data_IF_756838476358
#
_entry.id   IF_756838476358
#
_cell.length_a   1.000
_cell.length_b   1.000
_cell.length_c   1.000
_cell.angle_alpha   90.00
_cell.angle_beta   90.00
_cell.angle_gamma   90.00
#
_symmetry.space_group_name_H-M   'P 1'
#
loop_
_entity.id
_entity.type
_entity.pdbx_description
1 polymer ?
#
# COMPACT_ATOMS: atom_id res chain seq x y z
N UNK A 1 -41.68 15.58 -0.98
CA UNK A 1 -42.02 14.26 -1.34
C UNK A 1 -40.89 13.54 -1.74
N UNK A 2 -39.70 13.85 -3.14
CA UNK A 2 -38.61 13.29 -3.43
C UNK A 2 -37.50 12.84 -2.52
N UNK A 3 -37.13 13.56 -1.93
CA UNK A 3 -36.17 13.69 -0.46
C UNK A 3 -36.32 12.81 0.72
N UNK A 4 -37.85 12.22 1.02
CA UNK A 4 -38.29 11.31 1.79
C UNK A 4 -38.06 9.78 0.78
N UNK A 5 -38.62 10.06 0.16
CA UNK A 5 -38.02 8.18 -1.01
C UNK A 5 -36.72 7.89 -1.39
N UNK A 6 -35.76 9.12 -1.41
CA UNK A 6 -34.29 9.21 -1.81
C UNK A 6 -33.83 8.11 -0.28
N UNK A 7 -34.01 9.35 1.38
CA UNK A 7 -33.63 8.65 2.40
C UNK A 7 -33.89 6.95 2.56
N UNK A 8 -35.19 6.77 2.44
CA UNK A 8 -35.85 5.32 2.68
C UNK A 8 -35.08 4.40 1.58
N UNK A 9 -34.58 4.58 -0.09
CA UNK A 9 -34.00 4.02 -0.64
C UNK A 9 -32.57 3.41 0.06
N UNK A 10 -31.75 4.35 0.01
CA UNK A 10 -30.59 4.21 0.79
C UNK A 10 -30.76 3.73 1.56
N UNK A 11 -31.80 3.93 3.24
CA UNK A 11 -32.11 2.74 3.74
C UNK A 11 -31.77 1.30 3.58
N UNK A 12 -32.35 0.71 2.31
CA UNK A 12 -32.81 -0.23 2.04
C UNK A 12 -31.43 -0.49 1.55
N UNK A 13 -30.58 -0.17 0.40
CA UNK A 13 -29.95 -0.60 -0.15
C UNK A 13 -28.68 -0.64 0.78
N UNK A 14 -28.17 0.12 1.96
CA UNK A 14 -27.21 -0.09 3.25
C UNK A 14 -28.15 -1.50 4.21
N UNK A 15 -28.90 -1.32 3.95
CA UNK A 15 -29.66 -2.79 4.42
C UNK A 15 -29.32 -4.14 4.06
N UNK A 16 -29.71 -4.07 2.60
CA UNK A 16 -29.17 -5.10 1.54
C UNK A 16 -27.51 -5.26 1.32
N UNK A 17 -26.52 -4.29 1.37
CA UNK A 17 -25.37 -4.05 1.71
C UNK A 17 -25.11 -5.19 2.69
N UNK A 18 -25.95 -4.70 3.73
CA UNK A 18 -25.13 -5.56 5.65
C UNK A 18 -25.99 -7.20 4.99
N UNK A 19 -26.68 -7.72 4.92
CA UNK A 19 -27.40 -8.87 4.99
C UNK A 19 -26.52 -9.69 3.55
N UNK A 20 -26.24 -8.87 2.96
CA UNK A 20 -25.36 -9.62 1.55
C UNK A 20 -24.01 -9.86 1.84
N UNK A 21 -23.16 -8.75 2.88
CA UNK A 21 -21.44 -9.02 3.43
C UNK A 21 -21.93 -10.26 4.42
N UNK A 22 -23.00 -10.55 5.14
CA UNK A 22 -22.69 -11.35 6.02
C UNK A 22 -22.70 -12.76 5.26
N UNK A 23 -24.26 -12.87 4.45
CA UNK A 23 -24.26 -14.32 3.28
C UNK A 23 -23.21 -14.53 2.75
N UNK A 24 -22.19 -13.66 2.36
CA UNK A 24 -21.21 -13.79 1.08
C UNK A 24 -20.03 -14.42 2.44
N UNK A 25 -19.92 -13.89 3.78
CA UNK A 25 -19.43 -14.46 4.88
C UNK A 25 -19.41 -15.97 5.01
N UNK A 26 -20.66 -16.43 5.33
CA UNK A 26 -21.02 -17.67 5.44
C UNK A 26 -20.59 -18.40 4.59
N UNK A 27 -20.57 -18.63 3.07
CA UNK A 27 -20.54 -19.10 2.19
C UNK A 27 -18.93 -18.95 1.34
N UNK A 28 -17.70 -19.63 2.20
CA UNK A 28 -16.41 -19.56 1.97
C UNK A 28 -16.40 -19.88 0.45
N UNK A 29 -16.97 -20.57 -0.52
CA UNK A 29 -17.06 -21.09 -1.78
C UNK A 29 -17.56 -20.25 -2.90
N UNK A 30 -17.90 -19.04 -2.70
CA UNK A 30 -18.15 -18.18 -3.58
C UNK A 30 -17.07 -17.27 -3.53
N UNK A 31 -16.08 -16.81 -2.83
CA UNK A 31 -14.75 -16.25 -2.67
C UNK A 31 -13.88 -16.37 -3.83
N UNK A 32 -14.15 -15.95 -5.16
CA UNK A 32 -13.39 -16.14 -6.67
C UNK A 32 -14.00 -15.46 -7.29
N UNK A 33 -12.83 -14.32 -6.66
CA UNK A 33 -11.86 -13.43 -7.21
C UNK A 33 -12.95 -11.72 -7.66
N UNK A 34 -12.68 -11.04 -7.79
CA UNK A 34 -13.36 -9.15 -8.10
C UNK A 34 -13.93 -9.07 -7.36
N UNK A 35 -15.46 -8.07 -7.49
CA UNK A 35 -16.00 -6.86 -6.93
C UNK A 35 -16.30 -7.90 -5.21
N UNK A 36 -16.97 -9.32 -5.68
CA UNK A 36 -17.01 -9.78 -4.61
C UNK A 36 -16.01 -10.09 -3.47
N UNK A 37 -14.97 -10.05 -3.46
CA UNK A 37 -14.01 -10.24 -2.89
C UNK A 37 -13.51 -9.14 -1.75
N UNK A 38 -14.00 -7.82 -1.99
CA UNK A 38 -14.44 -6.39 -1.50
C UNK A 38 -15.42 -6.45 -0.61
N UNK A 39 -16.60 -7.48 -1.09
CA UNK A 39 -18.07 -7.04 -0.36
C UNK A 39 -17.49 -8.26 0.90
N UNK A 40 -17.25 -9.64 0.68
CA UNK A 40 -16.70 -10.59 1.70
C UNK A 40 -15.48 -9.89 2.53
N UNK A 41 -14.64 -9.10 2.00
CA UNK A 41 -13.61 -8.24 2.86
C UNK A 41 -14.51 -7.46 4.35
N UNK A 42 -15.39 -7.00 3.77
CA UNK A 42 -16.43 -6.31 5.00
C UNK A 42 -16.41 -7.11 6.70
N UNK A 43 -15.95 -6.65 7.42
CA UNK A 43 -16.24 -7.48 8.46
C UNK A 43 -17.38 -7.63 9.02
N UNK A 44 -17.73 -8.55 9.93
CA UNK A 44 -19.19 -8.96 10.18
C UNK A 44 -19.84 -8.22 11.23
N UNK A 45 -19.14 -7.30 12.37
CA UNK A 45 -19.33 -5.92 12.64
C UNK A 45 -19.35 -4.91 11.87
N UNK A 46 -19.11 -4.77 11.06
CA UNK A 46 -19.22 -3.75 10.23
C UNK A 46 -20.53 -3.86 9.93
N UNK A 47 -20.61 -5.06 9.15
CA UNK A 47 -22.15 -5.41 8.13
C UNK A 47 -23.14 -5.45 9.19
N UNK A 48 -23.13 -5.57 10.61
CA UNK A 48 -24.21 -5.56 11.74
C UNK A 48 -24.20 -4.41 11.81
N UNK A 49 -23.44 -3.20 11.92
CA UNK A 49 -23.55 -2.07 11.80
C UNK A 49 -24.54 -1.36 11.00
N UNK A 50 -23.84 -1.41 9.55
CA UNK A 50 -24.69 -0.88 8.32
C UNK A 50 -26.33 -1.48 8.58
N UNK A 51 -26.68 -2.57 8.92
CA UNK A 51 -27.50 -3.30 9.15
C UNK A 51 -28.56 -2.66 10.39
N UNK A 52 -28.19 -1.93 11.83
CA UNK A 52 -28.55 -1.55 12.26
C UNK A 52 -29.18 0.02 12.48
N UNK A 53 -27.84 0.30 11.90
CA UNK A 53 -28.08 2.02 11.06
C UNK A 53 -28.94 2.22 10.29
N UNK A 54 -29.04 1.36 9.16
CA UNK A 54 -29.91 1.24 8.11
C UNK A 54 -31.55 1.20 8.56
N UNK A 55 -31.66 0.21 9.74
CA UNK A 55 -32.82 0.02 10.25
C UNK A 55 -33.26 1.66 11.00
N UNK A 56 -32.59 2.01 11.93
CA UNK A 56 -32.36 3.62 12.77
C UNK A 56 -33.08 4.53 11.83
N UNK A 57 -32.04 4.33 10.55
CA UNK A 57 -32.54 5.93 9.41
C UNK A 57 -33.69 5.37 8.90
N UNK A 58 -34.16 4.47 8.13
CA UNK A 58 -35.71 4.02 7.77
C UNK A 58 -36.75 4.61 9.04
N UNK A 59 -36.38 4.27 10.06
CA UNK A 59 -37.57 4.91 10.98
C UNK A 59 -37.68 6.07 11.25
N UNK A 60 -36.45 6.53 11.71
CA UNK A 60 -36.53 7.97 12.00
C UNK A 60 -37.23 8.92 10.74
N UNK A 61 -37.20 8.35 9.33
CA UNK A 61 -37.85 8.91 8.03
C UNK A 61 -39.08 8.97 8.40
N UNK A 62 -39.74 7.81 9.20
CA UNK A 62 -41.08 7.88 9.40
C UNK A 62 -42.19 8.77 9.79
N UNK A 63 -43.27 9.32 9.63
CA UNK A 63 -43.16 10.44 9.38
C UNK A 63 -45.09 10.55 11.43
N UNK A 64 -45.15 9.55 11.49
CA UNK A 64 -46.04 9.03 12.71
C UNK A 64 -45.34 7.39 13.28
N UNK A 65 -44.99 7.96 14.65
CA UNK A 65 -44.11 6.44 14.75
C UNK A 65 -44.91 6.46 16.20
N UNK A 66 -45.15 5.15 16.24
CA UNK A 66 -45.78 4.55 17.60
C UNK A 66 -44.84 4.30 18.39
N UNK A 67 -45.14 4.11 19.80
CA UNK A 67 -43.87 4.05 21.03
C UNK A 67 -42.96 3.01 20.57
N UNK A 68 -43.52 1.93 20.50
CA UNK A 68 -42.78 0.54 20.07
C UNK A 68 -41.61 0.92 18.65
N UNK A 69 -41.88 1.80 17.98
CA UNK A 69 -41.13 2.00 16.58
C UNK A 69 -40.30 2.68 17.17
N UNK A 70 -40.65 3.70 17.95
CA UNK A 70 -39.30 4.39 18.45
C UNK A 70 -38.77 3.74 19.39
N UNK A 71 -39.30 3.12 20.32
CA UNK A 71 -38.25 2.15 20.99
C UNK A 71 -37.80 1.15 20.21
N UNK A 72 -37.69 0.44 18.84
CA UNK A 72 -36.58 -0.20 18.06
C UNK A 72 -35.66 0.24 17.34
N UNK A 73 -36.21 1.61 17.35
CA UNK A 73 -35.22 2.65 16.26
C UNK A 73 -34.11 2.95 17.82
N UNK A 74 -34.49 2.74 18.89
CA UNK A 74 -33.46 3.25 20.09
C UNK A 74 -32.63 1.93 19.86
N UNK A 75 -33.06 0.93 19.82
CA UNK A 75 -32.26 -0.58 20.34
C UNK A 75 -31.22 -0.41 19.03
N UNK A 76 -31.69 0.04 18.11
CA UNK A 76 -30.72 0.18 16.99
C UNK A 76 -29.71 0.31 16.90
N UNK A 77 -29.85 1.54 17.34
CA UNK A 77 -28.95 2.84 17.24
C UNK A 77 -27.95 2.23 18.73
N UNK A 78 -28.66 1.86 19.92
CA UNK A 78 -28.42 1.69 20.42
C UNK A 78 -27.30 0.36 20.16
N UNK A 79 -27.33 -0.33 19.57
CA UNK A 79 -26.36 -1.95 19.11
C UNK A 79 -25.45 -1.34 18.29
N UNK A 80 -25.95 -0.32 17.12
CA UNK A 80 -24.56 0.17 16.12
C UNK A 80 -23.33 0.59 17.34
N UNK A 81 -23.96 1.44 18.31
CA UNK A 81 -22.77 1.94 19.18
C UNK A 81 -22.13 1.01 19.87
N UNK A 82 -22.76 -0.20 20.90
CA UNK A 82 -22.43 -1.27 21.51
C UNK A 82 -21.64 -1.93 20.80
N UNK A 83 -21.83 -2.30 19.62
CA UNK A 83 -21.05 -2.95 18.66
C UNK A 83 -19.42 -2.61 18.50
N UNK A 84 -19.33 -0.80 17.85
CA UNK A 84 -18.58 0.16 17.46
C UNK A 84 -17.89 -0.07 18.98
N UNK A 85 -18.09 -0.06 19.98
CA UNK A 85 -17.50 0.56 21.44
C UNK A 85 -16.64 -0.86 21.74
N UNK A 86 -17.34 -1.98 22.01
CA UNK A 86 -16.90 -3.71 21.75
C UNK A 86 -15.28 -3.30 21.07
N UNK A 87 -15.97 -2.87 19.57
CA UNK A 87 -14.64 -3.23 18.86
C UNK A 87 -13.78 -2.32 19.16
N UNK A 88 -13.62 -1.12 19.51
CA UNK A 88 -12.96 -0.20 20.41
C UNK A 88 -12.29 -1.09 21.18
N UNK A 89 -12.47 -1.62 22.38
CA UNK A 89 -12.24 -2.02 23.33
C UNK A 89 -11.03 -3.09 22.99
N UNK A 90 -11.72 -4.21 21.84
CA UNK A 90 -11.00 -5.02 21.57
C UNK A 90 -9.43 -4.45 21.08
N UNK A 91 -9.86 -3.90 20.38
CA UNK A 91 -8.16 -2.66 19.73
C UNK A 91 -7.38 -2.48 20.90
N UNK A 92 -7.89 -1.60 21.39
CA UNK A 92 -6.98 -0.78 22.72
C UNK A 92 -6.65 -2.06 24.03
N UNK A 93 -7.04 -2.97 23.55
CA UNK A 93 -7.00 -4.21 25.38
C UNK A 93 -6.37 -5.28 24.43
N UNK A 94 -6.03 -5.31 23.15
CA UNK A 94 -5.58 -6.43 22.40
C UNK A 94 -6.35 -7.64 22.68
N UNK A 95 -7.64 -8.28 23.61
CA UNK A 95 -8.36 -8.80 24.30
C UNK A 95 -8.94 -9.19 23.51
N UNK A 96 -9.22 -10.38 22.97
CA UNK A 96 -9.86 -11.46 21.62
C UNK A 96 -11.09 -11.04 22.46
N UNK A 97 -12.36 -10.16 22.09
CA UNK A 97 -13.54 -10.46 22.97
C UNK A 97 -14.32 -11.74 21.71
N UNK A 98 -13.98 -12.03 20.62
CA UNK A 98 -14.57 -12.90 19.89
C UNK A 98 -16.10 -12.30 19.10
N UNK A 99 -16.16 -11.56 18.88
CA UNK A 99 -17.50 -10.97 18.82
C UNK A 99 -17.73 -11.62 17.17
N UNK A 100 -16.67 -11.41 16.68
CA UNK A 100 -17.14 -12.32 15.22
C UNK A 100 -17.03 -14.01 15.11
N UNK A 101 -16.06 -14.46 16.47
CA UNK A 101 -16.28 -15.96 16.59
C UNK A 101 -17.17 -16.26 17.32
N UNK A 102 -18.28 -15.71 17.97
CA UNK A 102 -19.77 -15.62 18.41
C UNK A 102 -20.75 -15.92 17.09
N UNK A 103 -20.75 -15.93 16.28
CA UNK A 103 -21.54 -15.78 15.02
C UNK A 103 -21.03 -16.90 13.99
N UNK A 104 -19.96 -16.67 13.74
CA UNK A 104 -19.54 -17.83 12.51
C UNK A 104 -18.00 -18.37 13.23
N UNK A 105 -18.72 -19.81 13.39
CA UNK A 105 -17.88 -20.69 14.06
C UNK A 105 -16.91 -21.43 13.15
N UNK A 106 -16.02 -21.11 11.95
CA UNK A 106 -14.69 -21.15 11.52
C UNK A 106 -13.36 -21.39 12.03
N UNK A 107 -13.08 -22.84 11.48
CA UNK A 107 -11.94 -23.11 11.73
C UNK A 107 -10.57 -22.74 11.49
N UNK A 108 -10.93 -21.98 10.32
CA UNK A 108 -9.12 -21.07 9.46
C UNK A 108 -9.30 -19.67 9.83
N UNK A 109 -10.17 -19.31 10.53
CA UNK A 109 -9.96 -17.87 11.22
C UNK A 109 -8.61 -17.69 11.96
N UNK A 110 -7.75 -18.82 12.77
CA UNK A 110 -7.05 -18.46 13.75
C UNK A 110 -5.76 -18.20 13.78
N UNK A 111 -5.38 -17.86 12.68
CA UNK A 111 -4.17 -16.73 12.09
C UNK A 111 -3.94 -15.51 11.59
N UNK A 112 -4.99 -14.90 11.51
CA UNK A 112 -4.92 -13.33 11.39
C UNK A 112 -5.42 -12.78 12.84
N UNK A 113 -4.73 -12.40 13.42
CA UNK A 113 -5.40 -11.56 14.68
C UNK A 113 -5.71 -10.32 14.21
N UNK A 114 -6.70 -10.29 14.71
CA UNK A 114 -8.23 -9.26 14.24
C UNK A 114 -7.34 -7.52 14.15
N UNK A 115 -7.42 -7.73 12.75
CA UNK A 115 -6.93 -6.31 12.02
C UNK A 115 -8.42 -5.86 12.21
N UNK A 116 -8.47 -4.91 13.53
CA UNK A 116 -9.95 -4.68 13.71
C UNK A 116 -9.46 -3.42 12.84
N UNK A 117 -10.75 -3.19 12.25
CA UNK A 117 -11.05 -1.71 11.30
C UNK A 117 -11.43 -1.10 12.49
N UNK A 118 -9.90 -0.21 13.20
CA UNK A 118 -10.18 1.12 13.91
C UNK A 118 -10.90 2.16 13.24
N UNK A 119 -10.54 2.31 12.53
CA UNK A 119 -11.74 3.72 11.69
C UNK A 119 -12.78 3.71 11.33
N UNK A 120 -13.08 1.88 10.71
CA UNK A 120 -14.59 2.11 10.73
C UNK A 120 -15.39 1.85 12.15
N UNK A 121 -14.45 1.22 13.11
CA UNK A 121 -15.30 1.33 14.31
C UNK A 121 -15.50 2.70 15.04
N UNK A 122 -14.83 3.82 14.94
CA UNK A 122 -15.08 5.29 14.83
C UNK A 122 -16.14 5.80 14.03
N UNK A 123 -16.20 5.86 12.86
CA UNK A 123 -17.01 5.99 11.68
C UNK A 123 -18.44 5.61 12.47
N UNK A 124 -18.67 4.27 12.75
CA UNK A 124 -19.90 3.65 13.35
C UNK A 124 -20.16 3.98 14.33
N UNK A 125 -18.86 4.65 15.03
CA UNK A 125 -19.66 5.17 16.68
C UNK A 125 -20.09 6.82 16.55
N UNK A 126 -19.55 7.24 15.28
CA UNK A 126 -20.20 8.68 15.09
C UNK A 126 -21.16 8.60 14.08
N UNK A 127 -21.46 7.62 13.48
CA UNK A 127 -22.61 7.32 13.14
C UNK A 127 -23.75 6.74 14.08
N UNK A 128 -23.65 6.53 14.86
CA UNK A 128 -24.21 6.14 15.89
C UNK A 128 -25.16 7.49 16.72
N UNK A 129 -24.03 8.03 17.28
CA UNK A 129 -23.50 9.53 17.85
C UNK A 129 -25.15 10.29 17.27
N UNK A 130 -24.89 10.49 16.01
CA UNK A 130 -25.82 11.35 14.79
C UNK A 130 -26.92 10.72 14.92
N UNK A 131 -27.09 9.30 14.44
CA UNK A 131 -29.07 8.64 14.81
C UNK A 131 -28.93 9.15 15.80
N UNK A 132 -28.63 8.50 17.25
CA UNK A 132 -29.02 9.28 18.75
C UNK A 132 -29.55 10.35 18.48
N UNK A 133 -28.98 11.66 18.23
CA UNK A 133 -29.58 13.45 18.29
C UNK A 133 -30.79 13.04 16.98
N UNK A 134 -30.47 12.40 16.06
CA UNK A 134 -31.68 12.46 15.03
C UNK A 134 -33.06 11.59 15.60
N UNK A 135 -32.87 10.65 16.48
CA UNK A 135 -33.69 10.17 17.10
C UNK A 135 -34.70 10.88 18.12
N UNK A 136 -33.85 12.13 18.62
CA UNK A 136 -34.28 12.83 19.85
C UNK A 136 -35.42 13.87 19.30
N UNK A 137 -35.10 14.39 17.71
CA UNK A 137 -35.47 14.82 16.88
C UNK A 137 -34.67 16.45 17.00
N UNK A 138 -33.40 16.00 17.47
CA UNK A 138 -32.86 17.89 17.89
C UNK A 138 -31.50 17.46 16.39
N UNK A 139 -31.18 18.45 15.85
CA UNK A 139 -30.27 18.95 14.96
C UNK A 139 -29.01 19.36 15.96
N UNK A 140 -27.86 18.99 16.38
CA UNK A 140 -27.02 19.35 17.33
C UNK A 140 -26.04 19.81 16.78
N UNK A 141 -25.31 20.41 17.15
CA UNK A 141 -23.25 21.08 16.61
C UNK A 141 -22.84 20.03 16.24
N UNK A 142 -22.99 18.79 17.07
CA UNK A 142 -22.68 17.58 16.95
C UNK A 142 -22.96 16.69 15.77
N UNK A 143 -23.71 16.73 15.26
CA UNK A 143 -24.46 16.35 14.16
C UNK A 143 -23.65 17.12 12.80
N UNK A 144 -24.05 18.49 12.90
CA UNK A 144 -23.51 19.16 12.01
C UNK A 144 -21.77 19.27 11.83
N UNK A 145 -20.74 18.82 12.49
CA UNK A 145 -19.24 18.40 12.54
C UNK A 145 -18.93 17.26 11.81
N UNK A 146 -19.63 16.06 12.38
CA UNK A 146 -19.18 15.03 13.10
C UNK A 146 -19.87 14.25 11.62
N UNK A 147 -20.99 14.63 10.77
CA UNK A 147 -21.47 13.90 9.37
C UNK A 147 -20.15 14.78 8.09
N UNK A 148 -19.87 15.55 8.00
CA UNK A 148 -19.20 16.03 7.22
C UNK A 148 -17.48 15.37 7.35
N UNK A 149 -17.21 14.99 8.46
CA UNK A 149 -16.12 14.69 9.11
C UNK A 149 -15.97 12.73 8.59
N UNK A 150 -17.50 12.10 9.32
CA UNK A 150 -17.24 10.59 8.67
C UNK A 150 -17.22 10.60 7.45
N UNK A 151 -17.61 11.69 6.70
CA UNK A 151 -18.25 11.47 4.83
C UNK A 151 -17.04 11.68 4.36
N UNK A 152 -16.02 12.45 5.05
CA UNK A 152 -14.78 13.01 3.98
C UNK A 152 -13.98 11.88 4.83
N UNK A 153 -13.33 11.70 5.85
CA UNK A 153 -12.97 10.25 5.90
C UNK A 153 -12.95 8.52 4.98
N UNK A 154 -14.15 8.68 5.09
CA UNK A 154 -15.07 7.44 3.92
C UNK A 154 -14.47 7.91 2.33
N UNK A 155 -14.66 9.02 2.50
CA UNK A 155 -14.41 9.36 0.50
C UNK A 155 -12.36 9.36 0.38
N UNK A 156 -11.79 9.58 1.61
CA UNK A 156 -10.34 9.53 1.67
C UNK A 156 -10.03 7.94 1.58
N UNK A 157 -10.67 7.42 2.33
CA UNK A 157 -10.56 5.52 1.90
C UNK A 157 -11.06 5.27 0.82
N UNK A 158 -11.74 5.51 0.41
CA UNK A 158 -12.20 5.20 -1.17
C UNK A 158 -11.61 5.26 -2.03
N UNK A 159 -10.76 6.92 -2.07
CA UNK A 159 -9.89 7.22 -3.09
C UNK A 159 -8.47 6.60 -2.67
N UNK A 160 -7.64 6.14 -1.52
CA UNK A 160 -6.61 5.81 -1.27
C UNK A 160 -6.60 4.17 -1.96
N UNK A 161 -7.54 3.44 -1.52
CA UNK A 161 -7.64 2.36 -2.57
C UNK A 161 -8.07 2.98 -4.10
N UNK A 162 -8.94 2.96 -4.67
CA UNK A 162 -9.10 3.92 -6.11
C UNK A 162 -8.17 4.12 -7.14
N UNK A 163 -7.27 4.65 -6.02
CA UNK A 163 -6.00 5.42 -6.86
C UNK A 163 -4.84 4.35 -6.62
N UNK A 164 -5.05 3.07 -5.94
CA UNK A 164 -3.56 1.78 -6.43
C UNK A 164 -2.69 2.66 -4.85
N UNK A 165 -3.01 3.46 -4.68
CA UNK A 165 -1.99 4.31 -3.66
C UNK A 165 -1.53 3.39 -2.10
N UNK A 166 -1.03 2.75 -1.62
CA UNK A 166 -0.91 2.03 -1.00
C UNK A 166 -0.29 2.84 0.27
N UNK A 167 -1.13 4.34 0.42
CA UNK A 167 -0.52 5.25 1.73
C UNK A 167 -1.19 4.81 3.00
N UNK A 168 -2.32 3.79 2.80
CA UNK A 168 -3.20 3.38 4.33
C UNK A 168 -2.15 2.10 4.19
N UNK A 169 -1.52 1.26 3.55
CA UNK A 169 -0.78 0.08 3.96
C UNK A 169 0.36 0.48 5.01
N UNK A 170 0.62 1.52 4.70
CA UNK A 170 1.96 1.90 6.24
C UNK A 170 1.08 2.41 7.05
N UNK A 171 -0.08 2.93 7.37
CA UNK A 171 -0.78 3.25 8.58
C UNK A 171 -1.80 1.83 9.24
N UNK A 172 -0.98 0.78 10.00
CA UNK A 172 -1.27 -0.19 10.27
C UNK A 172 -2.97 -0.11 10.94
N UNK A 173 -3.56 0.98 11.03
CA UNK A 173 -5.11 1.17 11.42
C UNK A 173 -6.25 1.14 10.05
N UNK A 174 -5.86 1.62 9.09
CA UNK A 174 -6.38 1.84 8.35
C UNK A 174 -6.04 0.90 6.93
N UNK A 175 -5.10 -0.05 6.35
CA UNK A 175 -5.07 -0.92 5.71
C UNK A 175 -6.00 -1.90 5.59
N UNK A 176 -6.67 -2.31 6.26
CA UNK A 176 -7.74 -2.91 6.21
C UNK A 176 -9.25 -2.71 6.29
N UNK A 177 -9.41 -1.56 5.74
CA UNK A 177 -10.87 -1.53 5.58
C UNK A 177 -11.35 -1.65 3.91
N UNK A 178 -12.13 -2.56 3.91
CA UNK A 178 -12.61 -2.54 2.88
C UNK A 178 -13.60 -1.34 2.26
N UNK A 179 -13.15 -0.98 1.10
CA UNK A 179 -13.87 -0.36 -0.11
C UNK A 179 -15.12 -0.46 0.07
N UNK A 180 -15.83 -1.36 -0.46
CA UNK A 180 -17.37 -1.12 -0.16
C UNK A 180 -17.58 -0.90 1.20
N UNK A 181 -17.12 -0.75 2.60
CA UNK A 181 -17.37 -0.42 4.11
C UNK A 181 -17.34 0.94 3.51
N UNK A 182 -16.14 1.40 3.55
CA UNK A 182 -16.40 2.82 2.93
C UNK A 182 -17.05 3.78 2.23
N UNK A 183 -17.73 2.41 0.78
CA UNK A 183 -18.64 3.18 -0.09
C UNK A 183 -19.76 3.78 0.59
N UNK A 184 -20.20 2.54 1.57
CA UNK A 184 -21.70 2.41 2.24
C UNK A 184 -21.78 3.26 3.52
N UNK A 185 -20.63 3.87 4.04
CA UNK A 185 -20.52 5.00 5.10
C UNK A 185 -20.68 6.20 4.58
N UNK A 186 -20.27 6.69 2.68
CA UNK A 186 -20.70 7.52 2.64
C UNK A 186 -22.11 7.45 1.83
N UNK A 187 -22.16 6.64 1.39
CA UNK A 187 -24.09 6.35 1.07
C UNK A 187 -24.76 6.45 2.34
N UNK A 188 -24.43 6.00 3.10
CA UNK A 188 -25.43 6.03 4.67
C UNK A 188 -25.20 7.73 5.39
N UNK A 189 -23.99 8.46 5.07
CA UNK A 189 -23.88 9.55 5.31
C UNK A 189 -25.31 10.36 4.38
N UNK A 190 -24.65 10.28 3.34
CA UNK A 190 -26.24 10.79 2.33
C UNK A 190 -27.04 10.80 2.78
N UNK A 191 -27.57 9.51 3.20
CA UNK A 191 -28.90 9.14 3.85
C UNK A 191 -29.16 9.82 5.19
N UNK A 192 -28.80 10.04 5.63
CA UNK A 192 -28.49 10.86 6.97
C UNK A 192 -28.36 12.19 6.33
N UNK A 193 -28.09 12.89 5.77
CA UNK A 193 -27.86 14.08 5.21
C UNK A 193 -29.53 14.71 4.60
N UNK A 194 -29.61 13.33 4.23
CA UNK A 194 -31.60 14.01 3.45
C UNK A 194 -32.54 13.59 4.46
N UNK A 195 -32.13 12.84 5.60
CA UNK A 195 -33.42 12.75 6.15
C UNK A 195 -33.99 13.90 6.63
N UNK A 196 -35.80 13.48 7.50
CA UNK A 196 -36.60 14.73 7.43
C UNK A 196 -36.15 15.61 9.09
N UNK A 197 -35.03 14.77 9.84
CA UNK A 197 -35.06 16.10 11.43
C UNK A 197 -33.84 17.06 10.35
N UNK A 198 -32.73 16.63 9.75
CA UNK A 198 -31.83 17.73 9.27
C UNK A 198 -32.74 18.66 7.92
N UNK A 199 -33.47 18.02 7.60
CA UNK A 199 -34.37 19.44 6.94
C UNK A 199 -34.88 20.45 7.42
N UNK A 200 -35.06 20.49 8.89
CA UNK A 200 -35.73 21.69 9.74
C UNK A 200 -34.07 22.79 9.68
N UNK A 201 -32.79 22.20 9.12
CA UNK A 201 -32.09 23.11 9.05
C UNK A 201 -32.07 24.08 8.87
N UNK A 202 -32.19 25.09 8.78
CA UNK A 202 -31.98 26.39 7.86
C UNK A 202 -30.94 26.96 7.74
N UNK A 203 -29.46 26.33 7.02
CA UNK A 203 -28.58 26.50 7.00
C UNK A 203 -28.68 28.58 5.76
N UNK A 204 -28.20 29.37 6.86
CA UNK A 204 -28.13 30.97 6.90
C UNK A 204 -27.14 30.93 5.30
N UNK A 205 -27.20 31.46 4.16
CA UNK A 205 -26.54 31.46 2.95
C UNK A 205 -24.88 31.17 3.17
N UNK A 206 -24.29 32.58 4.58
CA UNK A 206 -22.71 32.42 4.47
C UNK A 206 -22.96 31.22 5.32
N UNK A 207 -23.47 29.98 5.99
CA UNK A 207 -22.93 29.12 6.80
C UNK A 207 -22.46 28.06 5.74
N UNK A 208 -23.31 27.99 4.78
CA UNK A 208 -23.56 26.63 3.26
C UNK A 208 -21.90 26.87 2.94
N UNK A 209 -22.07 28.63 2.42
CA UNK A 209 -20.27 29.21 1.97
C UNK A 209 -19.45 28.53 2.28
N UNK A 210 -19.13 28.78 4.07
CA UNK A 210 -18.45 28.18 4.55
C UNK A 210 -17.95 26.51 4.92
N UNK A 211 -19.26 25.64 4.87
CA UNK A 211 -19.03 24.25 4.60
C UNK A 211 -18.71 23.86 2.97
N UNK A 212 -18.83 24.55 2.25
CA UNK A 212 -18.14 24.20 0.50
C UNK A 212 -16.84 24.59 0.67
N UNK A 213 -16.20 25.57 1.43
CA UNK A 213 -14.77 26.02 1.80
C UNK A 213 -13.95 24.97 2.77
N UNK A 214 -14.80 24.85 3.79
CA UNK A 214 -14.18 23.93 4.29
C UNK A 214 -14.14 22.22 3.95
N UNK A 215 -15.10 21.67 3.07
CA UNK A 215 -14.73 20.57 2.49
C UNK A 215 -13.82 21.02 1.36
N UNK A 216 -13.69 21.69 0.42
CA UNK A 216 -13.00 22.22 -0.31
C UNK A 216 -11.58 22.17 -0.15
N UNK A 217 -11.12 22.52 1.11
CA UNK A 217 -10.13 23.08 1.97
C UNK A 217 -9.27 21.53 2.65
N UNK A 218 -10.41 20.91 2.43
CA UNK A 218 -10.39 19.16 3.30
C UNK A 218 -9.34 18.72 2.23
N UNK A 219 -10.53 18.49 0.76
CA UNK A 219 -10.53 17.64 0.33
C UNK A 219 -9.29 18.13 -0.49
N UNK A 220 -8.50 19.28 -0.53
CA UNK A 220 -7.48 19.62 -0.96
C UNK A 220 -6.11 19.42 -0.38
N UNK A 221 -6.22 18.96 1.20
CA UNK A 221 -4.79 18.91 1.89
C UNK A 221 -5.22 17.54 2.27
N UNK A 222 -5.95 16.54 1.77
CA UNK A 222 -5.72 15.36 1.54
C UNK A 222 -5.03 15.24 0.40
N UNK A 223 -5.42 15.62 -0.83
CA UNK A 223 -5.00 15.48 -2.51
C UNK A 223 -3.55 15.86 -2.08
N UNK A 224 -3.10 17.15 -1.61
CA UNK A 224 -1.56 17.37 -1.23
C UNK A 224 -0.88 16.66 -0.56
N UNK A 225 -1.87 16.18 0.94
CA UNK A 225 -0.87 15.00 1.42
C UNK A 225 -0.46 13.77 0.70
N UNK A 226 -1.40 13.49 -0.13
CA UNK A 226 -1.75 12.09 -0.65
C UNK A 226 -0.41 12.42 -1.88
N UNK A 227 -0.43 13.38 -2.70
CA UNK A 227 0.61 13.55 -4.01
C UNK A 227 2.20 13.78 -3.21
N UNK A 228 2.18 14.75 -1.54
CA UNK A 228 3.64 15.05 -1.13
C UNK A 228 3.71 13.40 -0.89
N UNK A 229 3.73 11.97 -0.49
CA UNK A 229 3.91 11.48 0.22
C UNK A 229 4.19 10.37 -0.93
N UNK A 230 3.22 10.41 -2.07
CA UNK A 230 3.91 9.96 -3.61
C UNK A 230 4.94 10.30 -3.81
N UNK A 231 5.52 11.48 -3.95
CA UNK A 231 6.69 12.23 -4.60
C UNK A 231 7.71 11.18 -3.81
N UNK A 232 7.94 11.35 -2.73
CA UNK A 232 8.86 10.96 -1.73
C UNK A 232 8.98 9.32 -2.59
N UNK A 233 7.76 8.50 -2.69
CA UNK A 233 8.19 6.73 -2.99
C UNK A 233 8.34 6.86 -4.42
N UNK A 234 8.22 7.72 -5.40
CA UNK A 234 8.50 8.05 -6.35
C UNK A 234 10.22 8.32 -6.53
N UNK A 235 10.33 9.08 -5.93
CA UNK A 235 12.25 9.85 -6.02
C UNK A 235 12.70 8.43 -5.42
N UNK A 236 12.74 8.07 -3.90
CA UNK A 236 13.16 7.28 -4.00
C UNK A 236 13.55 5.25 -4.48
N UNK A 237 12.15 5.70 -5.55
CA UNK A 237 12.30 4.46 -6.21
C UNK A 237 13.06 5.01 -7.79
N UNK A 238 13.15 6.13 -8.68
CA UNK A 238 13.91 6.47 -9.29
C UNK A 238 15.20 6.43 -9.03
N UNK A 239 15.87 7.09 -7.88
CA UNK A 239 17.06 6.94 -7.00
C UNK A 239 17.54 5.27 -7.22
N UNK A 240 16.44 4.23 -6.76
CA UNK A 240 16.70 2.80 -7.06
C UNK A 240 16.91 2.37 -8.54
N UNK A 241 16.90 2.79 -9.35
CA UNK A 241 16.58 2.76 -10.91
C UNK A 241 17.86 3.22 -11.32
N UNK A 242 18.08 4.28 -11.02
CA UNK A 242 19.25 5.09 -11.39
C UNK A 242 20.06 4.48 -11.06
N UNK A 243 20.66 4.31 -9.24
CA UNK A 243 21.44 2.89 -8.45
C UNK A 243 21.63 1.51 -9.45
N UNK A 244 20.78 1.21 -10.12
CA UNK A 244 20.42 -0.03 -10.82
C UNK A 244 21.19 0.38 -11.97
N UNK A 245 20.84 1.11 -12.94
CA UNK A 245 21.87 1.45 -13.81
C UNK A 245 23.01 1.77 -13.98
N UNK A 246 23.65 2.10 -12.82
CA UNK A 246 24.73 2.39 -12.93
C UNK A 246 25.74 0.90 -12.15
N UNK A 247 25.12 0.41 -11.66
CA UNK A 247 25.52 -0.89 -11.37
C UNK A 247 26.00 -1.90 -12.28
N UNK A 248 24.77 -1.77 -13.81
CA UNK A 248 24.81 -2.38 -14.76
C UNK A 248 25.55 -1.96 -15.71
N UNK A 249 25.64 -0.57 -15.68
CA UNK A 249 26.82 0.32 -16.57
C UNK A 249 28.36 -0.18 -16.06
N UNK A 250 28.74 0.05 -14.93
CA UNK A 250 30.04 -0.32 -14.67
C UNK A 250 30.23 -1.83 -14.81
N UNK A 251 29.52 -2.39 -14.72
CA UNK A 251 29.32 -4.13 -14.81
C UNK A 251 29.78 -4.93 -16.05
N UNK A 252 28.93 -3.90 -17.08
CA UNK A 252 29.04 -3.50 -18.76
C UNK A 252 30.73 -3.48 -19.22
N UNK A 253 31.55 -2.43 -18.53
CA UNK A 253 32.29 -1.74 -19.03
C UNK A 253 33.57 -2.65 -18.00
N UNK A 254 33.66 -3.19 -17.01
CA UNK A 254 34.45 -4.19 -16.43
C UNK A 254 34.52 -5.32 -17.63
N UNK A 255 33.14 -6.34 -18.02
CA UNK A 255 33.40 -7.09 -18.94
C UNK A 255 33.85 -6.73 -20.48
N UNK A 256 33.37 -5.74 -20.95
CA UNK A 256 34.01 -5.03 -22.33
C UNK A 256 35.86 -4.92 -21.94
N UNK A 257 36.16 -4.61 -20.76
CA UNK A 257 37.85 -4.36 -20.78
C UNK A 257 37.94 -5.93 -20.56
N UNK A 258 37.55 -6.75 -19.78
CA UNK A 258 38.35 -7.71 -19.81
C UNK A 258 38.30 -8.78 -21.20
N UNK A 259 37.04 -8.86 -21.54
CA UNK A 259 37.25 -9.45 -23.07
C UNK A 259 38.54 -8.80 -23.86
N UNK A 260 38.46 -7.25 -23.91
CA UNK A 260 39.43 -7.21 -25.04
C UNK A 260 41.22 -7.70 -24.35
N UNK A 261 40.87 -7.04 -23.05
CA UNK A 261 42.66 -7.79 -22.64
C UNK A 261 42.57 -9.40 -22.89
N UNK A 262 41.40 -10.18 -23.05
CA UNK A 262 41.47 -11.90 -23.49
C UNK A 262 42.01 -11.64 -24.78
N UNK A 263 41.70 -11.02 -26.12
CA UNK A 263 41.82 -10.67 -27.10
C UNK A 263 43.07 -10.14 -27.85
N UNK A 264 43.31 -9.30 -26.46
CA UNK A 264 44.77 -8.91 -26.97
C UNK A 264 45.97 -9.96 -26.52
N UNK A 265 45.59 -10.46 -25.21
CA UNK A 265 46.64 -11.55 -25.29
C UNK A 265 46.17 -12.77 -25.86
N UNK A 266 45.06 -13.44 -26.57
CA UNK A 266 45.04 -14.29 -27.74
C UNK A 266 46.23 -13.98 -28.73
N UNK A 267 46.32 -12.17 -29.20
CA UNK A 267 47.11 -12.20 -30.06
C UNK A 267 48.48 -12.03 -29.85
N UNK A 268 49.35 -11.77 -28.75
CA UNK A 268 49.65 -11.26 -28.43
C UNK A 268 50.69 -13.12 -27.91
N UNK A 269 50.08 -13.71 -27.89
CA UNK A 269 50.58 -15.40 -27.57
C UNK A 269 50.80 -15.48 -29.49
N UNK A 270 49.87 -15.45 -30.39
CA UNK A 270 50.02 -15.76 -31.81
C UNK A 270 51.79 -14.81 -31.93
N UNK A 271 51.36 -13.80 -31.79
CA UNK A 271 52.68 -12.61 -32.16
C UNK A 271 53.22 -11.77 -31.32
N UNK A 272 53.93 -11.73 -30.49
CA UNK A 272 54.49 -11.35 -29.54
C UNK A 272 55.00 -9.96 -29.95
N UNK A 273 54.33 -8.82 -30.11
CA UNK A 273 54.47 -7.39 -30.20
C UNK A 273 54.26 -6.89 -28.97
N UNK A 274 55.42 -6.06 -28.68
CA UNK A 274 55.61 -5.07 -27.78
C UNK A 274 54.37 -3.98 -26.94
N UNK A 275 54.01 -4.06 -28.14
CA UNK A 275 52.69 -2.66 -28.08
C UNK A 275 51.30 -3.39 -27.49
N UNK A 276 51.28 -4.57 -27.07
CA UNK A 276 49.81 -5.50 -26.71
C UNK A 276 50.34 -5.32 -25.61
N UNK A 277 51.51 -4.98 -24.72
CA UNK A 277 51.54 -5.40 -23.08
C UNK A 277 51.40 -3.93 -22.42
N UNK A 278 51.35 -2.85 -22.93
CA UNK A 278 51.43 -1.20 -22.56
C UNK A 278 49.38 -1.05 -22.41
N UNK A 279 48.81 -1.86 -23.61
CA UNK A 279 47.07 -1.59 -23.87
C UNK A 279 46.89 -2.86 -22.56
N UNK A 280 47.46 -4.10 -22.30
CA UNK A 280 46.98 -5.19 -21.44
C UNK A 280 47.21 -4.33 -20.15
N UNK A 281 47.72 -3.58 -19.95
CA UNK A 281 47.95 -2.89 -18.34
C UNK A 281 47.09 -2.27 -18.23
N UNK A 282 47.00 -1.12 -19.42
CA UNK A 282 46.29 0.12 -19.21
C UNK A 282 44.65 0.02 -19.12
N UNK A 283 43.92 -1.64 -19.54
CA UNK A 283 42.84 -2.01 -19.27
C UNK A 283 42.78 -3.03 -18.26
N UNK A 284 43.82 -3.26 -17.29
CA UNK A 284 43.55 -3.68 -15.60
C UNK A 284 43.57 -2.60 -15.38
N UNK A 285 44.15 -1.36 -15.14
CA UNK A 285 44.31 -0.65 -14.74
C UNK A 285 42.63 -0.02 -14.85
N UNK A 286 42.19 -0.23 -16.06
CA UNK A 286 40.46 0.57 -15.83
C UNK A 286 38.95 -0.33 -15.09
N UNK A 287 39.83 -1.96 -15.38
CA UNK A 287 39.64 -2.71 -14.52
C UNK A 287 39.03 -2.76 -13.31
N UNK A 288 40.66 -2.43 -12.40
CA UNK A 288 40.35 -2.16 -11.06
C UNK A 288 39.60 -0.86 -10.78
N UNK A 289 39.62 0.27 -11.32
CA UNK A 289 38.82 1.38 -11.21
C UNK A 289 37.90 1.19 -11.33
N UNK A 290 37.14 0.72 -12.06
CA UNK A 290 35.40 0.05 -12.38
C UNK A 290 34.69 -0.68 -10.91
N UNK A 291 36.24 -1.68 -11.08
CA UNK A 291 35.97 -2.72 -9.53
C UNK A 291 35.30 -2.05 -8.86
N UNK A 292 36.63 -1.01 -7.56
CA UNK A 292 36.40 -0.31 -7.01
C UNK A 292 35.31 0.78 -6.95
N UNK A 293 34.68 1.07 -7.83
CA UNK A 293 33.57 2.03 -8.02
C UNK A 293 32.22 0.97 -7.72
N UNK A 294 32.26 -0.33 -8.58
CA UNK A 294 31.36 -0.84 -8.32
C UNK A 294 31.09 -1.64 -7.20
N UNK A 295 32.55 -1.64 -5.81
CA UNK A 295 32.18 -2.06 -5.05
C UNK A 295 31.87 -1.04 -4.23
N UNK A 296 31.87 0.68 -4.47
CA UNK A 296 31.29 1.77 -3.43
C UNK A 296 30.26 1.46 -4.15
N UNK A 297 29.66 1.65 -5.27
CA UNK A 297 28.24 1.17 -5.41
C UNK A 297 27.48 0.44 -4.60
N UNK A 298 27.54 -0.69 -4.11
CA UNK A 298 27.14 -2.08 -3.69
C UNK A 298 27.49 -1.98 -2.24
N UNK A 299 27.92 -0.91 -1.94
CA UNK A 299 28.68 -1.11 -0.01
C UNK A 299 27.34 -1.51 0.73
N UNK A 300 26.03 -1.04 0.17
CA UNK A 300 25.00 -1.08 1.22
C UNK A 300 23.90 -2.82 0.93
N UNK A 301 24.41 -3.09 0.24
CA UNK A 301 23.77 -4.66 -0.31
C UNK A 301 24.63 -6.12 -0.03
N UNK A 302 24.11 -6.51 1.26
CA UNK A 302 25.27 -7.34 1.63
C UNK A 302 25.48 -8.71 0.63
N UNK A 303 24.43 -8.84 -0.25
CA UNK A 303 24.52 -10.17 -0.96
C UNK A 303 25.21 -10.12 -2.21
N UNK A 304 25.20 -8.90 -2.78
CA UNK A 304 25.91 -8.14 -3.58
C UNK A 304 27.59 -8.37 -2.86
N UNK A 305 27.75 -7.88 -2.29
CA UNK A 305 29.18 -7.78 -2.01
C UNK A 305 29.81 -8.77 -1.54
N UNK A 306 29.14 -10.36 -1.65
CA UNK A 306 29.50 -11.64 -1.49
C UNK A 306 29.83 -12.14 -2.93
N UNK A 307 28.97 -12.00 -3.69
CA UNK A 307 29.46 -11.64 -4.98
C UNK A 307 30.58 -11.14 -5.95
N UNK A 308 30.78 -9.67 -5.78
CA UNK A 308 31.68 -9.10 -5.80
C UNK A 308 32.85 -9.70 -5.11
N UNK A 309 33.07 -10.10 -4.06
CA UNK A 309 34.19 -10.30 -3.44
C UNK A 309 34.85 -11.73 -4.61
N UNK A 310 34.00 -13.08 -4.60
CA UNK A 310 34.24 -13.96 -5.08
C UNK A 310 35.05 -13.90 -6.29
N UNK A 311 34.10 -12.29 -7.09
CA UNK A 311 34.65 -11.97 -8.80
C UNK A 311 35.85 -11.31 -8.39
N UNK A 312 36.07 -10.68 -7.75
CA UNK A 312 37.75 -10.52 -6.90
C UNK A 312 38.43 -11.01 -6.76
N UNK A 313 38.13 -12.40 -6.60
CA UNK A 313 39.24 -13.45 -6.29
C UNK A 313 39.52 -13.88 -7.73
N UNK A 314 38.63 -14.21 -8.49
CA UNK A 314 38.68 -14.63 -9.82
C UNK A 314 39.62 -13.88 -10.88
N UNK A 315 39.22 -12.71 -10.65
CA UNK A 315 39.93 -11.54 -11.24
C UNK A 315 41.62 -11.71 -10.96
N UNK A 316 41.78 -12.26 -9.55
CA UNK A 316 42.99 -11.77 -9.01
C UNK A 316 43.58 -12.73 -9.74
N UNK A 317 43.23 -14.16 -9.53
CA UNK A 317 43.69 -15.57 -10.48
C UNK A 317 43.51 -15.36 -11.35
N UNK A 318 43.10 -15.09 -12.49
CA UNK A 318 42.92 -14.45 -13.68
C UNK A 318 44.39 -14.05 -14.38
N UNK A 319 44.64 -12.94 -13.65
CA UNK A 319 45.27 -11.65 -13.55
C UNK A 319 46.48 -12.58 -13.22
N UNK A 320 47.15 -13.38 -12.25
CA UNK A 320 48.31 -14.21 -11.64
C UNK A 320 48.48 -15.10 -13.19
N UNK A 321 47.57 -15.94 -13.69
CA UNK A 321 47.65 -17.13 -14.85
C UNK A 321 47.92 -16.21 -15.89
N UNK A 322 47.64 -14.85 -16.57
CA UNK A 322 48.28 -13.93 -17.45
C UNK A 322 49.35 -13.63 -17.76
N UNK A 323 49.68 -13.50 -16.39
CA UNK A 323 51.09 -13.19 -15.86
C UNK A 323 52.30 -13.97 -16.16
N UNK A 324 51.82 -15.25 -15.36
CA UNK A 324 52.42 -16.52 -15.83
C UNK A 324 52.87 -16.62 -17.25
N UNK A 325 51.80 -16.77 -17.77
CA UNK A 325 51.68 -16.89 -19.30
C UNK A 325 52.77 -15.76 -20.31
N UNK A 326 52.51 -14.56 -19.89
CA UNK A 326 53.08 -14.10 -20.47
C UNK A 326 54.75 -13.83 -20.33
N UNK A 327 55.41 -14.34 -19.03
CA UNK A 327 56.56 -14.74 -18.58
C UNK A 327 56.77 -15.80 -19.38
N UNK A 328 56.20 -16.70 -19.33
CA UNK A 328 57.07 -18.22 -19.79
C UNK A 328 56.77 -18.01 -21.61
N UNK A 329 56.35 -16.79 -22.01
CA UNK A 329 56.23 -16.50 -23.44
C UNK A 329 57.72 -15.78 -23.59
N UNK A 330 57.80 -14.89 -22.47
CA UNK A 330 58.88 -13.95 -22.69
C UNK A 330 60.26 -14.74 -23.10
N UNK A 331 60.53 -16.04 -22.21
CA UNK A 331 61.05 -16.88 -21.51
C UNK A 331 61.84 -17.43 -22.83
N UNK A 332 60.64 -18.20 -23.67
CA UNK A 332 60.54 -18.97 -24.87
C UNK A 332 61.14 -18.38 -25.83
N UNK A 333 60.73 -16.79 -26.19
CA UNK A 333 61.32 -16.14 -27.53
C UNK A 333 62.27 -15.75 -27.30
N UNK A 334 62.88 -15.57 -25.97
CA UNK A 334 64.39 -15.47 -25.55
C UNK A 334 64.82 -16.15 -25.46
N UNK A 335 64.86 -17.74 -25.57
CA UNK A 335 66.14 -18.64 -25.61
C UNK A 335 66.01 -19.28 -27.33
N UNK A 336 64.81 -18.69 -27.85
CA UNK A 336 64.89 -18.89 -29.69
C UNK A 336 65.65 -17.69 -30.45
N UNK A 337 65.99 -16.89 -29.94
CA UNK A 337 66.97 -15.59 -30.03
C UNK A 337 68.34 -16.10 -29.74
N UNK A 338 68.23 -16.17 -28.57
CA UNK A 338 69.82 -17.31 -28.61
C UNK A 338 70.33 -18.48 -28.80
N UNK A 339 69.38 -19.31 -29.59
CA UNK A 339 69.96 -19.95 -30.16
C UNK A 339 69.92 -19.84 -31.71
N UNK A 340 69.44 -18.63 -32.30
CA UNK A 340 69.50 -18.37 -33.42
C UNK A 340 70.88 -17.69 -33.71
N UNK A 341 71.20 -16.95 -32.84
CA UNK A 341 72.40 -15.99 -32.19
C UNK A 341 73.70 -17.44 -32.51
N UNK A 342 73.80 -18.43 -32.07
CA UNK A 342 74.64 -19.51 -31.50
C UNK A 342 75.00 -19.75 -32.84
N UNK A 343 73.53 -20.07 -33.72
CA UNK A 343 73.87 -21.20 -35.07
C UNK A 343 74.17 -19.74 -36.19
N UNK A 344 74.16 -19.22 -35.83
CA UNK A 344 74.84 -18.29 -37.11
C UNK A 344 76.34 -17.42 -36.42
N UNK A 345 76.50 -17.79 -35.33
CA UNK A 345 77.92 -17.00 -34.93
C UNK A 345 78.54 -18.64 -35.36
#
# INVERSE_FOLDING_TARGET
MIKKYLTNLIAVVIFTVGVFAISLQVDDKYVSEGIWQSVASTQFNSALCFIFSAIALFIINISYRPLWVRFLCRISVGLTMIVAILTLIEYFTNVDLSIAQLFITDVAAQKSHANIELIAALEFLGVGLILTELTRGKTTFVTQVLLPVIFLVAVFITFNYVSGLNYLSNLPFAVNTAVFTSLSIMVLCFGVFYSAPLRRLNYTYQERIAGYFGITFLLLTIIFFSVSVNNNDLTSNVERVDHTKNVLSTTSSIMIDLHEIESIMSDYMLNPVQHNLDEINRLSDSVSKDMRELFRLTKDNTSQKSRLDSLTYLLAYDAANRNASIASKKDSLYNRVLTAEMIYA
#
